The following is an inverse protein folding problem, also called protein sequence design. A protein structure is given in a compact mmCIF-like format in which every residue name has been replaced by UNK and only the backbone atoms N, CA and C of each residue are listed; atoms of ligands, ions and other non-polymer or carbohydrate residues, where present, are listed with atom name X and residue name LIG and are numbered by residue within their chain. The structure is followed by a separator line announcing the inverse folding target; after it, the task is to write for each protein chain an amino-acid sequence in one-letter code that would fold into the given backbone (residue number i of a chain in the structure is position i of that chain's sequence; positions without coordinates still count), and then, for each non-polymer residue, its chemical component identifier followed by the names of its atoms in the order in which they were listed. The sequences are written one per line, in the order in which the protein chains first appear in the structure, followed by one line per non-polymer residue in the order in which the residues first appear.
data_IF_250050290706
#
_entry.id   IF_250050290706
#
_cell.length_a   1.000
_cell.length_b   1.000
_cell.length_c   1.000
_cell.angle_alpha   90.00
_cell.angle_beta   90.00
_cell.angle_gamma   90.00
#
_symmetry.space_group_name_H-M   'P 1'
#
loop_
_entity.id
_entity.type
_entity.pdbx_description
1 polymer ?
#
# COMPACT_ATOMS: atom_id res chain seq x y z
N UNK A 1 -20.52 19.12 1.81
CA UNK A 1 -20.67 18.62 3.10
C UNK A 1 -20.15 20.21 3.67
N UNK A 2 -21.29 20.11 5.25
CA UNK A 2 -20.84 21.33 6.11
C UNK A 2 -19.34 21.02 6.62
N UNK A 3 -18.23 21.95 6.87
CA UNK A 3 -18.05 21.66 8.53
C UNK A 3 -17.78 21.06 9.61
N UNK A 4 -19.14 20.99 9.81
CA UNK A 4 -19.46 20.78 10.78
C UNK A 4 -20.11 19.54 11.19
N UNK A 5 -20.46 18.66 9.36
CA UNK A 5 -20.62 17.39 9.42
C UNK A 5 -19.63 16.46 9.05
N UNK A 6 -18.29 17.35 8.56
CA UNK A 6 -17.01 16.33 8.47
C UNK A 6 -17.06 16.28 10.15
N UNK A 7 -16.51 17.32 10.59
CA UNK A 7 -16.21 16.83 12.38
C UNK A 7 -16.99 15.76 12.90
N UNK A 8 -18.23 15.92 12.86
CA UNK A 8 -18.99 15.04 13.10
C UNK A 8 -18.67 13.09 13.24
N UNK A 9 -18.19 13.47 11.64
CA UNK A 9 -18.24 12.09 11.34
C UNK A 9 -17.21 11.58 11.73
N UNK A 10 -16.00 12.58 11.35
CA UNK A 10 -13.97 12.39 11.83
C UNK A 10 -13.60 12.99 13.17
N UNK A 11 -14.16 13.33 13.91
CA UNK A 11 -13.92 13.96 15.15
C UNK A 11 -13.23 15.28 15.14
N UNK A 12 -12.50 15.90 15.72
CA UNK A 12 -11.65 17.09 16.02
C UNK A 12 -12.62 17.90 16.79
N UNK A 13 -12.24 19.39 17.09
CA UNK A 13 -12.66 20.63 17.50
C UNK A 13 -12.70 21.67 16.79
N UNK A 14 -13.95 22.68 16.41
CA UNK A 14 -13.94 23.57 15.31
C UNK A 14 -13.00 25.26 16.37
N UNK A 15 -12.33 24.90 16.41
CA UNK A 15 -11.71 26.20 17.31
C UNK A 15 -12.70 27.80 17.00
N UNK A 16 -12.59 27.83 15.28
CA UNK A 16 -13.05 29.28 15.11
C UNK A 16 -13.97 29.24 13.86
N UNK A 17 -14.52 30.17 13.13
CA UNK A 17 -15.21 30.17 12.02
C UNK A 17 -16.60 29.32 12.05
N UNK A 18 -17.13 29.06 10.79
CA UNK A 18 -18.72 28.65 10.93
C UNK A 18 -18.23 27.01 10.90
N UNK A 19 -19.43 26.42 11.40
CA UNK A 19 -19.68 24.82 11.08
C UNK A 19 -20.81 24.35 9.87
N UNK A 20 -21.25 25.56 9.20
CA UNK A 20 -22.49 25.58 8.20
C UNK A 20 -21.01 26.04 7.26
N UNK A 21 -19.95 26.07 7.23
CA UNK A 21 -19.32 26.26 6.20
C UNK A 21 -19.14 25.24 5.12
N UNK A 22 -19.95 25.32 3.73
CA UNK A 22 -19.46 24.36 2.71
C UNK A 22 -18.59 24.10 2.11
N UNK A 23 -17.69 23.00 2.19
CA UNK A 23 -16.88 21.93 1.74
C UNK A 23 -16.95 21.33 0.95
N UNK A 24 -16.42 21.60 -0.55
CA UNK A 24 -16.62 20.51 -1.64
C UNK A 24 -15.38 19.83 -2.12
N UNK A 25 -14.61 20.66 -1.74
CA UNK A 25 -13.12 19.64 -1.51
C UNK A 25 -11.82 19.79 -0.80
N UNK A 26 -10.61 19.04 -1.30
CA UNK A 26 -9.63 19.21 -0.22
C UNK A 26 -8.65 19.73 -1.74
N UNK A 27 -7.43 20.79 -1.12
CA UNK A 27 -6.65 21.03 -2.04
C UNK A 27 -4.98 21.50 -1.32
N UNK A 28 -3.89 21.51 -1.73
CA UNK A 28 -2.56 22.16 -1.41
C UNK A 28 -3.18 23.76 -1.01
N UNK A 29 -2.44 24.12 0.10
CA UNK A 29 -2.44 25.47 0.74
C UNK A 29 -2.33 26.80 -0.32
N UNK A 30 -1.18 26.59 -1.27
CA UNK A 30 -1.33 27.28 -2.36
C UNK A 30 -2.51 27.21 -3.27
N UNK A 31 -2.96 26.32 -3.66
CA UNK A 31 -4.19 26.65 -4.89
C UNK A 31 -5.28 26.00 -4.01
N UNK A 32 -5.60 26.33 -2.85
CA UNK A 32 -7.36 26.45 -2.55
C UNK A 32 -7.54 27.19 -2.27
N UNK A 33 -9.19 27.48 -2.99
CA UNK A 33 -9.91 27.96 -2.97
C UNK A 33 -11.38 28.18 -1.79
N UNK A 34 -12.19 29.12 -1.74
CA UNK A 34 -12.75 29.41 -0.22
C UNK A 34 -13.58 28.13 0.06
N UNK A 35 -13.90 27.04 -0.29
CA UNK A 35 -14.37 25.85 -0.10
C UNK A 35 -13.69 24.90 -0.01
N UNK A 36 -12.84 24.65 -0.07
CA UNK A 36 -11.47 23.65 -0.55
C UNK A 36 -10.69 23.68 1.27
N UNK A 37 -10.84 22.77 1.69
CA UNK A 37 -10.07 21.99 2.91
C UNK A 37 -8.58 21.89 2.94
N UNK A 38 -7.90 22.36 3.34
CA UNK A 38 -6.30 22.29 3.41
C UNK A 38 -5.60 21.63 5.15
N UNK A 39 -4.44 21.19 4.99
CA UNK A 39 -4.30 20.77 6.76
C UNK A 39 -2.42 21.35 6.81
N UNK A 40 -2.40 21.85 7.86
CA UNK A 40 -0.92 22.23 8.68
C UNK A 40 -0.60 21.21 9.37
N UNK A 41 0.92 20.52 9.49
CA UNK A 41 1.55 19.73 10.30
C UNK A 41 2.65 20.42 11.66
N UNK A 42 2.75 21.78 10.86
CA UNK A 42 3.53 22.85 11.78
C UNK A 42 3.59 24.16 11.77
N UNK A 43 4.23 25.02 12.37
CA UNK A 43 4.04 26.31 12.21
C UNK A 43 4.00 27.05 10.79
N UNK A 44 4.78 26.99 10.29
CA UNK A 44 5.62 27.45 8.98
C UNK A 44 4.31 26.77 7.36
N UNK A 45 3.78 25.63 8.06
CA UNK A 45 2.66 25.38 6.71
C UNK A 45 1.30 25.80 7.28
N UNK A 46 1.13 25.97 8.59
CA UNK A 46 -0.11 26.64 9.39
C UNK A 46 -0.18 28.27 9.13
N UNK A 47 0.54 28.87 8.98
CA UNK A 47 0.78 30.35 8.46
C UNK A 47 0.78 30.52 6.92
N UNK A 48 1.33 29.39 6.04
CA UNK A 48 0.89 29.98 4.78
C UNK A 48 -0.29 29.36 4.14
N UNK A 49 -1.18 27.83 5.18
CA UNK A 49 -2.72 27.79 5.08
C UNK A 49 -3.58 28.98 5.62
N UNK A 50 -3.43 29.45 6.38
CA UNK A 50 -4.58 30.38 6.97
C UNK A 50 -4.16 31.94 6.18
N UNK A 51 -2.70 32.06 5.72
CA UNK A 51 -2.67 33.40 4.74
C UNK A 51 -3.88 33.54 3.33
N UNK A 52 -3.65 31.96 2.92
CA UNK A 52 -3.79 31.70 1.77
C UNK A 52 -5.94 31.48 1.12
N UNK A 53 -6.41 31.18 0.64
CA UNK A 53 -7.76 31.18 -0.21
C UNK A 53 -8.37 29.94 0.73
N UNK A 54 -8.06 29.03 1.19
CA UNK A 54 -8.80 27.94 1.80
C UNK A 54 -9.85 28.22 2.56
N UNK A 55 -11.30 27.85 2.59
CA UNK A 55 -11.88 27.52 3.57
C UNK A 55 -11.99 27.37 5.17
N UNK A 56 -11.18 25.84 5.43
CA UNK A 56 -10.86 25.40 6.96
C UNK A 56 -9.68 24.92 6.74
N UNK A 57 -8.82 24.91 7.85
CA UNK A 57 -7.45 24.61 7.92
C UNK A 57 -7.69 23.92 9.29
N UNK A 58 -7.14 22.65 9.12
CA UNK A 58 -7.00 21.24 10.14
C UNK A 58 -5.28 22.02 10.63
N UNK A 59 -5.65 21.84 11.64
CA UNK A 59 -4.44 22.39 12.81
C UNK A 59 -4.02 20.54 13.64
N UNK A 60 -2.79 20.37 14.28
CA UNK A 60 -2.20 20.13 15.40
C UNK A 60 -3.13 20.77 16.43
N UNK A 61 -3.12 20.07 17.69
CA UNK A 61 -3.24 21.10 19.27
C UNK A 61 -2.43 21.41 19.28
N UNK A 62 -2.75 22.83 19.89
CA UNK A 62 -1.80 23.54 20.35
C UNK A 62 -1.05 24.10 19.54
N UNK A 63 -1.04 24.30 18.15
CA UNK A 63 -0.25 24.88 17.06
C UNK A 63 -0.90 26.66 17.40
N UNK A 64 -0.02 27.13 17.20
CA UNK A 64 -0.09 28.79 17.68
C UNK A 64 -0.71 29.30 16.30
N UNK A 65 -1.51 29.94 15.95
CA UNK A 65 -2.16 30.46 14.70
C UNK A 65 -2.93 32.25 15.10
N UNK A 66 -2.48 32.81 13.89
CA UNK A 66 -3.34 34.12 13.89
C UNK A 66 -4.65 34.13 12.72
N UNK A 67 -5.79 33.97 12.78
CA UNK A 67 -6.47 33.53 11.35
C UNK A 67 -7.38 34.99 11.15
N UNK A 68 -6.72 35.91 10.31
CA UNK A 68 -7.31 37.05 9.69
C UNK A 68 -8.36 37.18 9.10
N UNK A 69 -8.81 35.89 8.81
CA UNK A 69 -9.59 36.09 7.26
C UNK A 69 -10.54 35.13 7.69
N UNK A 70 -10.92 34.95 9.03
CA UNK A 70 -12.04 34.06 9.83
C UNK A 70 -12.42 32.80 9.21
N UNK A 71 -11.14 31.66 8.88
CA UNK A 71 -11.51 30.60 8.21
C UNK A 71 -11.79 29.30 9.55
N UNK A 72 -12.72 28.40 8.83
CA UNK A 72 -12.79 27.71 9.56
C UNK A 72 -11.46 26.68 10.29
N UNK A 73 -10.78 26.94 11.48
CA UNK A 73 -10.05 26.35 12.54
C UNK A 73 -10.62 24.66 12.97
N UNK A 74 -9.77 24.02 12.31
CA UNK A 74 -10.26 22.25 13.42
C UNK A 74 -9.04 21.60 13.68
N UNK A 75 -9.55 21.65 15.08
CA UNK A 75 -7.78 20.89 15.55
C UNK A 75 -7.92 19.76 15.55
N UNK A 76 -6.96 18.65 14.76
CA UNK A 76 -7.37 17.44 15.63
C UNK A 76 -5.59 16.90 15.18
N UNK A 77 -5.50 15.38 16.06
CA UNK A 77 -4.31 14.40 16.79
C UNK A 77 -3.50 14.98 15.66
N UNK A 78 -3.83 14.51 14.27
CA UNK A 78 -3.60 13.46 12.89
C UNK A 78 -3.98 14.62 12.10
N UNK A 79 -3.71 15.94 11.71
CA UNK A 79 -4.32 16.57 10.53
C UNK A 79 -4.21 16.08 9.30
N UNK A 80 -3.12 15.57 9.07
CA UNK A 80 -3.07 14.61 7.36
C UNK A 80 -4.08 13.55 7.22
N UNK A 81 -3.92 12.52 8.84
CA UNK A 81 -4.82 11.51 8.64
C UNK A 81 -6.35 11.97 8.16
N UNK A 82 -6.65 13.25 9.02
CA UNK A 82 -8.25 13.46 9.42
C UNK A 82 -8.35 14.23 7.78
N UNK A 83 -7.35 15.07 7.34
CA UNK A 83 -7.65 15.70 5.86
C UNK A 83 -8.01 14.26 5.07
N UNK A 84 -7.21 13.20 4.79
CA UNK A 84 -7.27 12.48 3.86
C UNK A 84 -8.54 11.66 4.43
N UNK A 85 -8.97 11.29 5.50
CA UNK A 85 -10.28 11.09 5.59
C UNK A 85 -11.54 12.07 5.07
N UNK A 86 -11.10 12.92 5.59
CA UNK A 86 -12.17 14.25 4.50
C UNK A 86 -12.12 13.78 3.02
N UNK A 87 -11.45 13.91 2.31
CA UNK A 87 -11.14 13.70 0.94
C UNK A 87 -11.75 12.66 0.13
N UNK A 88 -11.67 11.76 1.73
CA UNK A 88 -12.79 10.54 0.98
C UNK A 88 -14.33 10.62 1.44
N UNK A 89 -14.65 11.55 2.38
CA UNK A 89 -16.23 11.62 2.01
C UNK A 89 -16.26 12.84 1.25
N UNK A 90 -16.10 13.64 0.85
CA UNK A 90 -16.45 14.57 0.18
C UNK A 90 -16.16 14.40 -1.39
N UNK A 91 -14.93 13.20 -2.18
CA UNK A 91 -15.26 12.52 -3.22
C UNK A 91 -16.76 11.71 -3.15
N UNK A 92 -17.24 11.62 -4.42
CA UNK A 92 -18.81 11.25 -4.80
C UNK A 92 -18.12 9.56 -4.80
N UNK A 93 -18.78 8.75 -4.33
CA UNK A 93 -18.65 7.18 -4.36
C UNK A 93 -18.82 7.18 -6.56
N UNK A 94 -18.65 6.31 -6.77
CA UNK A 94 -18.28 6.13 -8.05
C UNK A 94 -20.01 4.91 -8.36
N UNK A 95 -20.34 4.88 -9.40
CA UNK A 95 -21.39 4.41 -9.56
C UNK A 95 -20.83 3.20 -9.96
N UNK A 96 -22.04 2.26 -8.96
CA UNK A 96 -21.73 0.85 -9.16
C UNK A 96 -22.46 0.48 -11.37
N UNK A 97 -21.62 -0.20 -11.65
CA UNK A 97 -21.45 -0.53 -12.99
C UNK A 97 -20.71 -1.62 -13.84
N UNK A 98 -20.50 -2.48 -14.63
CA UNK A 98 -20.02 -3.28 -15.22
C UNK A 98 -20.07 -2.60 -17.08
N UNK A 99 -18.53 -1.90 -16.83
CA UNK A 99 -18.65 -1.38 -18.40
C UNK A 99 -19.05 -2.62 -19.74
N UNK A 100 -19.44 -2.15 -21.10
CA UNK A 100 -19.81 -3.13 -22.41
C UNK A 100 -18.61 -3.70 -22.13
N UNK A 101 -17.11 -2.81 -21.89
CA UNK A 101 -16.18 -3.69 -23.01
C UNK A 101 -15.33 -4.60 -22.30
N UNK A 102 -16.30 -4.79 -20.96
CA UNK A 102 -15.58 -5.71 -19.72
C UNK A 102 -15.58 -6.68 -20.02
N UNK A 103 -15.51 -8.06 -19.71
CA UNK A 103 -14.88 -9.81 -20.15
C UNK A 103 -14.93 -10.17 -18.76
N UNK A 104 -16.85 -10.83 -18.26
CA UNK A 104 -16.94 -11.25 -17.42
C UNK A 104 -17.38 -12.65 -17.57
N UNK A 105 -16.49 -13.47 -17.26
CA UNK A 105 -17.71 -14.86 -17.17
C UNK A 105 -18.83 -15.06 -16.90
N UNK A 106 -19.62 -16.21 -17.64
CA UNK A 106 -21.23 -16.06 -16.89
C UNK A 106 -20.66 -16.66 -15.62
N UNK A 107 -20.15 -17.61 -14.69
CA UNK A 107 -20.13 -18.09 -13.41
C UNK A 107 -19.51 -17.59 -12.40
N UNK A 108 -18.58 -16.20 -12.88
CA UNK A 108 -18.39 -15.31 -11.81
C UNK A 108 -19.24 -14.60 -11.09
N UNK A 109 -19.00 -14.49 -9.64
CA UNK A 109 -19.76 -14.09 -8.41
C UNK A 109 -19.89 -12.69 -8.41
N UNK A 110 -20.58 -12.02 -8.11
CA UNK A 110 -20.27 -9.96 -7.87
C UNK A 110 -21.02 -9.75 -6.49
N UNK A 111 -20.34 -9.50 -5.87
CA UNK A 111 -21.43 -8.81 -4.97
C UNK A 111 -22.30 -7.40 -5.35
N UNK A 112 -22.83 -6.98 -4.43
CA UNK A 112 -23.13 -5.36 -4.31
C UNK A 112 -22.16 -4.28 -4.54
N UNK A 113 -22.64 -3.19 -5.46
CA UNK A 113 -21.87 -2.01 -5.78
C UNK A 113 -20.69 -2.40 -6.44
N UNK A 114 -20.64 -3.55 -7.52
CA UNK A 114 -19.24 -3.67 -8.02
C UNK A 114 -18.92 -2.56 -8.94
N UNK A 115 -18.09 -2.22 -9.01
CA UNK A 115 -17.53 -1.39 -10.39
C UNK A 115 -16.20 -2.15 -11.15
N UNK A 116 -16.74 -2.22 -12.27
CA UNK A 116 -15.79 -2.87 -13.41
C UNK A 116 -15.58 -1.85 -14.83
N UNK A 117 -14.35 -1.73 -14.84
CA UNK A 117 -14.00 -0.71 -16.03
C UNK A 117 -13.64 -1.77 -16.78
N UNK A 118 -13.84 -0.65 -18.59
CA UNK A 118 -13.74 -1.09 -19.70
C UNK A 118 -11.92 -2.17 -20.01
N UNK A 119 -12.70 -3.37 -20.47
CA UNK A 119 -11.30 -4.22 -21.14
C UNK A 119 -10.41 -5.01 -19.65
N UNK A 120 -11.68 -4.95 -18.48
CA UNK A 120 -11.28 -6.18 -17.59
C UNK A 120 -11.52 -6.92 -18.01
N UNK A 121 -11.16 -7.75 -17.67
CA UNK A 121 -10.88 -9.25 -17.45
C UNK A 121 -11.04 -10.44 -16.48
N UNK A 122 -12.96 -10.64 -16.28
CA UNK A 122 -13.06 -11.74 -15.31
C UNK A 122 -13.34 -12.89 -15.35
N UNK A 123 -12.35 -13.85 -15.19
CA UNK A 123 -12.59 -15.04 -15.43
C UNK A 123 -13.66 -16.44 -14.91
N UNK A 124 -13.53 -17.35 -15.02
CA UNK A 124 -14.73 -18.49 -14.65
C UNK A 124 -14.71 -18.68 -13.00
N UNK A 125 -15.37 -18.50 -12.03
CA UNK A 125 -15.53 -19.21 -11.09
C UNK A 125 -14.47 -17.68 -9.96
N UNK A 126 -14.86 -17.00 -10.73
CA UNK A 126 -13.91 -15.40 -9.41
C UNK A 126 -15.45 -15.21 -9.00
N UNK A 127 -14.92 -15.12 -7.69
CA UNK A 127 -15.97 -14.58 -6.69
C UNK A 127 -15.72 -12.93 -6.00
N UNK A 128 -15.94 -11.88 -6.13
CA UNK A 128 -16.08 -10.47 -5.84
C UNK A 128 -16.76 -10.22 -4.67
N UNK A 129 -16.54 -9.51 -3.57
CA UNK A 129 -16.99 -9.25 -2.36
C UNK A 129 -18.06 -7.49 -2.70
N UNK A 130 -18.71 -7.46 -1.73
CA UNK A 130 -19.29 -5.77 -2.10
C UNK A 130 -18.11 -4.86 -2.09
N UNK A 131 -18.38 -3.72 -3.01
CA UNK A 131 -18.21 -2.35 -3.15
C UNK A 131 -16.60 -2.90 -4.05
N UNK A 132 -16.73 -3.37 -3.76
CA UNK A 132 -14.97 -3.57 -5.34
C UNK A 132 -15.27 -2.81 -6.38
N UNK A 133 -13.80 -2.13 -6.50
CA UNK A 133 -13.33 -1.19 -7.79
C UNK A 133 -12.43 -2.02 -9.01
N UNK A 134 -12.64 -2.72 -10.13
CA UNK A 134 -11.88 -3.59 -10.75
C UNK A 134 -11.40 -2.44 -11.82
N UNK A 135 -10.18 -1.41 -12.04
CA UNK A 135 -9.78 -0.58 -13.08
C UNK A 135 -9.37 -1.45 -14.46
N UNK A 136 -9.54 0.19 -15.57
CA UNK A 136 -9.40 -0.62 -16.64
C UNK A 136 -8.25 -2.21 -16.97
N UNK A 137 -8.59 -2.92 -18.16
CA UNK A 137 -7.41 -4.16 -18.17
C UNK A 137 -6.73 -5.05 -17.44
N UNK A 138 -7.31 -5.02 -16.19
CA UNK A 138 -6.96 -5.59 -14.85
C UNK A 138 -7.91 -7.12 -14.99
N UNK A 139 -6.58 -7.98 -14.98
CA UNK A 139 -7.07 -9.48 -15.60
C UNK A 139 -7.27 -10.33 -14.19
N UNK A 140 -8.27 -11.24 -13.89
CA UNK A 140 -8.82 -12.07 -12.67
C UNK A 140 -8.95 -13.20 -13.15
N UNK A 141 -7.96 -14.09 -12.51
CA UNK A 141 -7.95 -15.82 -13.42
C UNK A 141 -8.49 -16.56 -13.00
N UNK A 142 -9.14 -17.39 -13.51
CA UNK A 142 -10.47 -18.73 -13.25
C UNK A 142 -10.19 -18.78 -11.19
N UNK A 143 -11.11 -18.85 -10.75
CA UNK A 143 -11.15 -19.37 -9.25
C UNK A 143 -10.34 -18.02 -8.24
N UNK A 144 -10.19 -16.66 -8.75
CA UNK A 144 -9.55 -15.91 -7.65
C UNK A 144 -10.35 -15.44 -7.12
N UNK A 145 -10.52 -14.90 -5.69
CA UNK A 145 -11.85 -14.51 -4.87
C UNK A 145 -10.95 -13.35 -4.15
N UNK A 146 -11.94 -12.34 -4.45
CA UNK A 146 -11.78 -10.82 -3.40
C UNK A 146 -12.39 -10.50 -2.82
N UNK A 147 -12.26 -10.16 -1.47
CA UNK A 147 -13.28 -9.94 -0.27
C UNK A 147 -13.98 -8.53 -0.49
N UNK A 148 -14.50 -7.61 0.35
CA UNK A 148 -14.85 -6.53 0.10
C UNK A 148 -14.59 -5.30 0.29
N UNK A 149 -14.97 -4.03 -0.51
CA UNK A 149 -14.04 -2.90 -0.94
C UNK A 149 -12.71 -2.82 -1.32
N UNK A 150 -11.77 -4.48 -2.21
CA UNK A 150 -11.08 -4.70 -2.75
C UNK A 150 -10.92 -3.62 -4.11
N UNK A 151 -9.58 -2.97 -4.30
CA UNK A 151 -9.39 -1.68 -4.82
C UNK A 151 -8.42 -2.81 -5.96
N UNK A 152 -8.73 -3.40 -7.21
CA UNK A 152 -7.95 -3.37 -8.34
C UNK A 152 -7.75 -2.52 -9.40
N UNK A 153 -6.05 -2.06 -9.18
CA UNK A 153 -5.51 -0.72 -10.62
C UNK A 153 -5.33 -0.97 -11.67
N UNK A 154 -5.17 -0.69 -12.96
CA UNK A 154 -5.41 -1.27 -13.96
C UNK A 154 -4.31 -1.43 -14.82
N UNK A 155 -4.44 -2.56 -15.20
CA UNK A 155 -3.30 -3.87 -15.80
C UNK A 155 -2.91 -4.39 -14.69
N UNK A 156 -3.07 -4.86 -13.11
CA UNK A 156 -2.76 -5.60 -12.84
C UNK A 156 -3.30 -6.90 -13.00
N UNK A 157 -2.58 -8.44 -12.60
CA UNK A 157 -3.56 -9.63 -13.13
C UNK A 157 -2.42 -10.63 -12.27
N UNK A 158 -4.15 -10.95 -11.83
CA UNK A 158 -4.24 -11.65 -10.04
C UNK A 158 -4.55 -13.20 -10.57
N UNK A 159 -4.31 -14.12 -10.04
CA UNK A 159 -4.49 -15.76 -9.84
C UNK A 159 -3.22 -16.03 -11.11
N UNK A 160 -2.67 -15.78 -11.74
CA UNK A 160 -1.74 -16.48 -13.10
C UNK A 160 -1.12 -17.43 -12.09
N UNK A 161 -0.75 -18.71 -13.02
CA UNK A 161 0.32 -19.40 -13.00
C UNK A 161 1.68 -19.77 -12.48
N UNK A 162 2.31 -19.72 -11.04
CA UNK A 162 3.43 -19.45 -10.69
C UNK A 162 4.53 -20.12 -11.41
N UNK A 163 5.95 -19.30 -11.16
CA UNK A 163 6.84 -19.68 -11.79
C UNK A 163 7.60 -21.29 -10.76
N UNK A 164 6.86 -22.00 -11.34
CA UNK A 164 7.72 -23.24 -10.24
C UNK A 164 8.11 -24.39 -11.49
N UNK A 165 9.20 -24.95 -11.44
CA UNK A 165 9.12 -26.22 -12.40
C UNK A 165 10.59 -26.87 -11.60
N UNK A 166 10.97 -28.35 -12.36
CA UNK A 166 11.01 -29.47 -11.99
C UNK A 166 12.02 -29.22 -12.69
N UNK A 167 13.34 -29.75 -12.84
CA UNK A 167 14.45 -30.03 -13.79
C UNK A 167 14.91 -31.05 -13.51
N UNK A 168 14.72 -31.99 -14.54
CA UNK A 168 14.90 -33.59 -15.16
C UNK A 168 16.41 -33.29 -14.93
N UNK A 169 17.10 -34.08 -14.29
CA UNK A 169 18.74 -34.16 -14.01
C UNK A 169 18.79 -35.32 -15.05
N UNK A 170 18.53 -36.26 -15.74
CA UNK A 170 18.92 -36.95 -17.26
C UNK A 170 18.75 -36.02 -18.51
N UNK A 171 17.93 -35.31 -18.50
CA UNK A 171 17.70 -34.60 -19.70
C UNK A 171 17.92 -33.42 -19.59
N UNK A 172 18.00 -32.70 -18.32
CA UNK A 172 18.28 -31.46 -18.02
C UNK A 172 17.24 -30.51 -18.41
N UNK A 173 16.12 -30.91 -18.80
CA UNK A 173 14.76 -29.93 -19.62
C UNK A 173 13.74 -29.71 -18.35
N UNK A 174 13.06 -29.37 -18.37
CA UNK A 174 12.33 -28.36 -17.56
C UNK A 174 10.60 -28.99 -17.66
N UNK A 175 10.10 -29.20 -16.54
CA UNK A 175 9.17 -29.69 -16.44
C UNK A 175 7.68 -28.67 -15.41
N UNK A 176 6.71 -28.00 -15.69
CA UNK A 176 6.12 -27.03 -14.89
C UNK A 176 5.35 -27.81 -14.02
N UNK A 177 5.75 -27.18 -12.83
CA UNK A 177 5.21 -28.08 -11.41
C UNK A 177 3.73 -27.37 -11.70
N UNK A 178 2.33 -28.45 -11.17
CA UNK A 178 1.03 -27.86 -10.96
C UNK A 178 1.04 -26.80 -10.46
N UNK A 179 0.20 -26.02 -11.12
CA UNK A 179 -0.64 -24.28 -10.71
C UNK A 179 -1.97 -24.41 -10.53
N UNK A 180 -2.53 -25.38 -9.68
CA UNK A 180 -4.10 -25.73 -8.76
C UNK A 180 -4.27 -25.01 -8.05
N UNK A 181 -3.78 -24.27 -7.32
CA UNK A 181 -3.95 -23.69 -6.25
C UNK A 181 -4.79 -22.54 -6.18
N UNK A 182 -5.25 -21.67 -5.25
CA UNK A 182 -6.03 -20.63 -5.10
C UNK A 182 -5.45 -19.17 -5.07
N UNK A 183 -5.54 -18.12 -5.26
CA UNK A 183 -5.43 -16.64 -5.24
C UNK A 183 -6.77 -16.03 -4.30
N UNK A 184 -6.43 -15.71 -2.74
CA UNK A 184 -7.46 -15.08 -1.97
C UNK A 184 -6.92 -13.33 -1.42
N UNK A 185 -7.63 -12.57 -1.71
CA UNK A 185 -7.27 -11.13 -1.56
C UNK A 185 -8.50 -10.84 -0.41
N UNK A 186 -8.15 -10.41 1.15
CA UNK A 186 -8.83 -10.49 1.71
C UNK A 186 -10.20 -8.92 1.73
N UNK A 187 -10.41 -8.10 2.85
CA UNK A 187 -11.08 -7.07 2.69
C UNK A 187 -10.38 -5.75 2.88
N UNK A 188 -10.77 -4.95 1.70
CA UNK A 188 -10.21 -3.35 2.38
C UNK A 188 -8.84 -3.41 1.33
N UNK A 189 -8.05 -4.72 0.73
CA UNK A 189 -6.95 -4.82 -0.04
C UNK A 189 -7.32 -3.09 -1.17
N UNK A 190 -5.74 -2.96 -1.45
CA UNK A 190 -5.68 -2.02 -2.71
C UNK A 190 -3.98 -2.96 -3.67
N UNK A 191 -4.13 -2.80 -4.69
CA UNK A 191 -3.22 -3.67 -5.38
C UNK A 191 -3.61 -2.76 -6.47
N UNK A 192 -1.46 -1.87 -6.73
CA UNK A 192 -1.54 -1.08 -7.66
C UNK A 192 -1.17 -1.39 -9.12
N UNK A 193 -1.25 -0.60 -9.61
CA UNK A 193 -1.32 -0.54 -11.46
C UNK A 193 -0.34 -1.54 -12.11
N UNK A 194 -0.35 -2.83 -12.51
CA UNK A 194 0.40 -4.20 -13.45
C UNK A 194 1.20 -4.33 -12.54
N UNK A 195 0.41 -4.68 -11.32
CA UNK A 195 1.32 -5.20 -10.12
C UNK A 195 0.33 -6.91 -10.61
N UNK A 196 1.28 -7.98 -10.47
CA UNK A 196 1.30 -9.40 -10.40
C UNK A 196 1.39 -10.13 -9.26
N UNK A 197 0.07 -11.20 -9.18
CA UNK A 197 -0.06 -12.06 -8.03
C UNK A 197 -0.38 -13.28 -8.39
N UNK A 198 0.32 -14.42 -8.21
CA UNK A 198 0.18 -15.66 -8.50
C UNK A 198 -0.69 -16.13 -7.84
N UNK A 199 -1.49 -17.28 -8.49
CA UNK A 199 -2.22 -18.53 -7.31
C UNK A 199 -1.28 -19.49 -6.35
N UNK A 200 -1.37 -20.26 -5.63
CA UNK A 200 -0.72 -20.97 -4.90
C UNK A 200 -0.56 -22.29 -5.75
N UNK A 201 0.56 -22.73 -5.70
CA UNK A 201 1.17 -23.63 -6.25
C UNK A 201 -0.50 -25.57 -6.40
N UNK A 202 -0.26 -25.61 -4.76
CA UNK A 202 -1.32 -26.60 -4.54
C UNK A 202 -2.17 -26.24 -3.39
N UNK A 203 -1.79 -25.28 -2.37
CA UNK A 203 -2.37 -24.68 -1.78
C UNK A 203 -3.27 -23.14 -2.33
N UNK A 204 -2.44 -22.16 -1.37
CA UNK A 204 -3.48 -20.56 -2.04
C UNK A 204 -1.92 -19.49 -1.43
N UNK A 205 -2.25 -18.54 -2.19
CA UNK A 205 -2.10 -17.55 -1.82
C UNK A 205 -2.89 -16.46 -1.58
N UNK A 206 -2.12 -15.51 -0.23
CA UNK A 206 -3.15 -14.70 -0.19
C UNK A 206 -2.85 -13.38 0.71
N UNK A 207 -3.63 -12.91 0.32
CA UNK A 207 -3.70 -11.25 0.92
C UNK A 207 -3.61 -10.60 1.80
N UNK A 208 -4.00 -10.45 3.24
CA UNK A 208 -4.83 -10.07 4.47
C UNK A 208 -5.36 -8.66 3.94
N UNK A 209 -6.68 -8.80 5.07
CA UNK A 209 -7.16 -6.99 5.02
C UNK A 209 -6.40 -6.14 5.10
N UNK A 210 -6.77 -5.09 4.31
CA UNK A 210 -6.09 -3.95 4.89
C UNK A 210 -4.48 -3.23 3.78
N UNK A 211 -4.43 -4.12 3.73
CA UNK A 211 -2.70 -4.36 2.88
C UNK A 211 -3.23 -3.46 1.68
N UNK A 212 -1.54 -2.84 1.47
CA UNK A 212 -2.04 -1.94 0.26
C UNK A 212 -0.52 -2.03 -0.28
N UNK A 213 -0.79 -2.46 -1.78
CA UNK A 213 0.30 -2.85 -2.78
C UNK A 213 0.56 -1.42 -3.72
N UNK A 214 1.52 -0.90 -4.23
CA UNK A 214 2.07 -0.30 -5.17
C UNK A 214 1.89 -1.05 -6.51
N UNK A 215 2.28 -0.18 -7.65
CA UNK A 215 2.71 -0.57 -9.08
C UNK A 215 4.06 -1.09 -9.20
N UNK A 216 3.84 -2.10 -9.73
CA UNK A 216 4.73 -3.13 -10.43
C UNK A 216 5.38 -4.05 -9.42
N UNK A 217 4.25 -4.26 -8.91
CA UNK A 217 5.54 -5.55 -7.36
C UNK A 217 4.64 -6.56 -8.23
N UNK A 218 5.80 -7.84 -8.02
CA UNK A 218 5.42 -9.12 -8.12
C UNK A 218 5.42 -9.62 -6.49
N UNK A 219 4.48 -10.77 -6.46
CA UNK A 219 3.99 -11.48 -5.71
C UNK A 219 4.06 -13.26 -5.86
N UNK A 220 5.41 -14.02 -5.74
CA UNK A 220 5.18 -15.08 -6.42
C UNK A 220 3.72 -16.27 -5.40
N UNK A 221 4.12 -17.46 -5.89
CA UNK A 221 2.88 -18.55 -5.37
C UNK A 221 3.23 -19.16 -3.96
N UNK A 222 2.00 -19.34 -3.38
CA UNK A 222 2.12 -19.47 -2.35
C UNK A 222 2.73 -18.56 -0.51
N UNK A 223 2.65 -17.12 -0.75
CA UNK A 223 3.11 -16.55 -0.38
C UNK A 223 1.59 -15.94 0.85
N UNK A 224 2.00 -15.82 1.79
CA UNK A 224 1.20 -14.99 2.97
C UNK A 224 1.36 -13.76 3.29
N UNK A 225 1.05 -12.62 2.78
CA UNK A 225 0.85 -11.06 2.83
C UNK A 225 0.11 -10.92 4.00
N UNK A 226 0.56 -10.50 5.30
CA UNK A 226 -0.09 -10.44 6.82
C UNK A 226 -1.15 -9.03 6.41
N UNK A 227 -2.11 -9.34 7.80
CA UNK A 227 -3.00 -7.55 7.67
C UNK A 227 -1.73 -6.17 7.61
N UNK A 228 -2.60 -5.28 7.01
CA UNK A 228 -1.81 -3.79 7.34
C UNK A 228 -0.61 -3.73 6.77
N UNK A 229 0.24 -4.73 5.86
CA UNK A 229 1.49 -4.42 4.94
C UNK A 229 1.05 -3.24 3.96
N UNK A 230 2.33 -2.67 4.07
CA UNK A 230 2.57 -1.80 2.85
C UNK A 230 3.44 -2.42 1.96
N UNK A 231 3.65 -2.38 0.70
CA UNK A 231 4.67 -2.86 -0.11
C UNK A 231 4.82 -1.66 -1.04
N UNK A 232 5.93 -1.05 -1.48
CA UNK A 232 5.99 -0.11 -2.37
C UNK A 232 6.62 -0.62 -3.94
N UNK A 233 6.63 0.23 -4.65
CA UNK A 233 6.73 -0.13 -5.77
C UNK A 233 8.18 -1.22 -6.45
N UNK A 234 7.96 -1.51 -7.37
CA UNK A 234 9.15 -2.42 -7.76
C UNK A 234 9.23 -3.75 -6.91
N UNK A 235 9.10 -3.66 -6.07
CA UNK A 235 9.42 -5.68 -5.24
C UNK A 235 9.14 -6.50 -5.56
N UNK A 236 9.77 -7.11 -5.38
CA UNK A 236 9.73 -8.58 -5.60
C UNK A 236 9.57 -9.73 -4.61
N UNK A 237 8.50 -9.89 -4.42
CA UNK A 237 8.46 -11.37 -3.18
C UNK A 237 8.23 -13.04 -3.86
N UNK A 238 9.59 -13.67 -3.95
CA UNK A 238 9.30 -15.15 -4.81
C UNK A 238 8.58 -16.16 -3.87
N UNK A 239 8.24 -17.25 -4.26
CA UNK A 239 7.66 -18.15 -3.64
C UNK A 239 7.34 -18.45 -2.44
N UNK A 240 6.23 -18.94 -1.77
CA UNK A 240 6.41 -19.88 -0.42
C UNK A 240 6.85 -18.67 0.48
N UNK A 241 7.20 -17.43 0.63
CA UNK A 241 7.31 -16.65 1.64
C UNK A 241 6.17 -16.02 1.93
N UNK A 242 6.56 -15.26 3.59
CA UNK A 242 5.59 -14.49 4.32
C UNK A 242 6.19 -12.74 4.49
N UNK A 243 4.91 -12.53 4.45
CA UNK A 243 5.33 -10.67 5.26
C UNK A 243 4.17 -11.03 6.46
N UNK A 244 4.56 -10.66 7.57
CA UNK A 244 3.44 -10.01 8.89
C UNK A 244 3.06 -8.92 8.74
N UNK A 245 2.12 -8.84 9.81
CA UNK A 245 1.13 -7.85 9.78
C UNK A 245 1.90 -6.71 10.03
N UNK A 246 1.30 -5.03 9.47
CA UNK A 246 1.95 -4.17 9.74
C UNK A 246 3.20 -3.95 8.98
N UNK A 247 3.72 -4.74 8.46
CA UNK A 247 5.20 -4.49 7.73
C UNK A 247 5.18 -3.49 6.70
N UNK A 248 6.09 -2.82 6.74
CA UNK A 248 6.60 -1.85 5.55
C UNK A 248 7.86 -2.17 4.53
N UNK A 249 7.16 -2.58 3.20
CA UNK A 249 8.53 -3.09 2.37
C UNK A 249 8.53 -1.88 1.31
N UNK A 250 9.61 -1.17 1.41
CA UNK A 250 10.23 -0.10 0.80
C UNK A 250 10.34 -0.59 -0.65
N UNK A 251 10.55 0.19 -1.55
CA UNK A 251 10.83 0.07 -3.50
C UNK A 251 11.89 -0.80 -3.66
N UNK A 252 11.76 -1.78 -4.46
CA UNK A 252 13.06 -2.42 -5.11
C UNK A 252 13.22 -3.26 -4.42
N UNK A 253 12.63 -3.70 -3.50
CA UNK A 253 13.36 -4.94 -2.41
C UNK A 253 12.77 -6.20 -3.07
N UNK A 254 13.82 -7.08 -2.57
CA UNK A 254 13.43 -8.60 -3.32
C UNK A 254 13.66 -9.39 -1.74
N UNK A 255 12.45 -10.28 -1.82
CA UNK A 255 12.65 -10.93 -0.94
C UNK A 255 12.72 -12.56 -1.48
N UNK A 256 13.17 -13.20 -1.29
CA UNK A 256 14.23 -14.69 -1.73
C UNK A 256 13.07 -15.58 -1.42
N UNK A 257 12.88 -16.61 -2.10
CA UNK A 257 12.06 -18.32 -2.01
C UNK A 257 12.10 -18.58 -0.55
N UNK A 258 10.96 -18.78 -0.22
CA UNK A 258 10.77 -19.42 1.69
C UNK A 258 11.50 -18.53 2.27
N UNK A 259 11.70 -17.23 2.03
CA UNK A 259 12.01 -16.34 3.21
C UNK A 259 10.50 -15.71 4.08
N UNK A 260 10.79 -15.09 5.48
CA UNK A 260 9.88 -14.69 6.41
C UNK A 260 10.41 -13.22 7.00
N UNK A 261 9.28 -12.79 6.92
CA UNK A 261 9.40 -11.11 7.31
C UNK A 261 8.73 -10.88 8.09
N UNK A 262 8.73 -10.73 9.36
CA UNK A 262 8.47 -10.89 10.40
C UNK A 262 7.00 -9.88 10.64
N UNK A 263 6.35 -9.79 12.12
CA UNK A 263 5.54 -8.61 12.49
C UNK A 263 6.15 -7.20 12.57
N UNK A 264 5.61 -5.55 11.53
CA UNK A 264 6.14 -4.55 11.98
C UNK A 264 7.85 -4.43 11.76
N UNK A 265 8.56 -5.31 10.77
CA UNK A 265 9.41 -4.84 10.16
C UNK A 265 9.36 -4.01 8.96
N UNK A 266 10.44 -3.42 8.72
CA UNK A 266 10.34 -2.18 7.97
C UNK A 266 11.94 -2.37 6.82
N UNK A 267 11.39 -2.74 5.97
CA UNK A 267 12.69 -3.00 4.88
C UNK A 267 12.75 -1.59 3.90
N UNK A 268 14.34 -0.92 4.27
CA UNK A 268 14.40 -0.02 3.75
C UNK A 268 14.75 -0.18 2.10
N UNK A 269 14.21 0.65 1.04
CA UNK A 269 14.60 0.88 0.16
C UNK A 269 16.07 -0.33 -0.53
N UNK A 270 15.44 -1.05 -1.73
CA UNK A 270 16.73 -2.04 -2.28
C UNK A 270 17.29 -3.20 -1.30
N UNK A 271 16.77 -3.21 -0.22
CA UNK A 271 17.27 -4.04 0.78
C UNK A 271 16.97 -5.55 0.31
N UNK A 272 17.34 -6.50 0.54
CA UNK A 272 17.28 -8.20 -0.03
C UNK A 272 17.48 -9.28 1.15
N UNK A 273 15.95 -9.98 1.08
CA UNK A 273 16.13 -11.34 2.47
C UNK A 273 16.64 -12.48 1.54
N UNK A 274 17.62 -13.17 2.13
CA UNK A 274 18.29 -14.47 1.80
C UNK A 274 16.97 -15.32 1.67
N UNK A 275 16.84 -16.36 0.04
CA UNK A 275 16.04 -17.54 0.64
C UNK A 275 16.60 -18.43 1.37
N UNK A 276 15.17 -18.52 2.14
CA UNK A 276 15.06 -19.59 3.51
C UNK A 276 15.55 -18.93 4.65
N UNK A 277 15.17 -17.31 4.65
CA UNK A 277 15.51 -16.65 6.06
C UNK A 277 14.78 -16.05 6.70
N UNK A 278 14.21 -16.06 8.10
CA UNK A 278 13.82 -15.10 8.35
C UNK A 278 14.42 -13.77 9.14
N UNK A 279 13.57 -13.24 8.69
CA UNK A 279 13.80 -11.69 8.75
C UNK A 279 12.78 -11.13 10.18
N UNK A 280 13.11 -11.09 11.26
CA UNK A 280 12.68 -10.97 12.53
C UNK A 280 12.87 -9.45 13.17
N UNK A 281 11.87 -8.49 14.36
CA UNK A 281 12.93 -7.97 15.24
C UNK A 281 13.36 -8.35 16.14
N UNK A 282 13.02 -9.91 16.73
CA UNK A 282 13.77 -10.86 17.33
C UNK A 282 15.18 -11.35 16.76
N UNK A 283 15.97 -11.61 17.39
CA UNK A 283 17.24 -12.74 16.90
C UNK A 283 18.16 -12.19 16.65
N UNK A 284 18.07 -10.67 16.23
CA UNK A 284 19.27 -9.91 16.45
C UNK A 284 19.94 -9.57 17.76
N UNK A 285 21.23 -9.52 17.97
CA UNK A 285 21.87 -8.65 19.36
C UNK A 285 22.44 -7.69 18.87
N UNK A 286 22.03 -6.57 19.66
CA UNK A 286 20.90 -6.60 20.65
C UNK A 286 19.78 -6.51 19.03
N UNK A 287 18.75 -6.63 20.43
CA UNK A 287 17.16 -6.99 19.67
C UNK A 287 16.69 -5.95 19.03
N UNK A 288 16.45 -5.86 18.27
CA UNK A 288 16.06 -4.72 17.17
C UNK A 288 14.59 -4.60 17.60
N UNK A 289 14.47 -2.97 18.00
CA UNK A 289 12.89 -2.46 18.12
C UNK A 289 11.97 -2.45 16.82
N UNK A 290 10.60 -2.80 17.34
CA UNK A 290 9.54 -2.42 16.26
C UNK A 290 10.20 -1.13 15.47
N UNK A 291 9.80 -1.48 14.11
CA UNK A 291 9.70 -0.27 13.98
C UNK A 291 11.61 0.68 13.15
N UNK A 292 12.22 -0.31 13.26
CA UNK A 292 13.69 -0.69 13.00
C UNK A 292 13.73 -0.63 11.25
N UNK A 293 14.28 0.32 10.61
CA UNK A 293 14.85 0.35 9.26
C UNK A 293 15.78 -0.56 8.87
N UNK A 294 16.07 -2.08 8.67
CA UNK A 294 16.90 -2.86 8.10
C UNK A 294 17.15 -2.85 6.27
N UNK A 295 18.32 -2.79 6.19
CA UNK A 295 18.93 -2.21 4.90
C UNK A 295 20.13 -3.12 4.00
N UNK A 296 20.47 -3.01 2.82
CA UNK A 296 21.07 -3.77 2.17
C UNK A 296 20.88 -5.37 2.23
N UNK A 297 21.75 -5.55 1.60
CA UNK A 297 21.63 -7.15 1.04
C UNK A 297 22.77 -8.15 1.49
N UNK A 298 22.58 -9.23 2.53
CA UNK A 298 21.31 -9.22 3.35
C UNK A 298 21.15 -8.22 4.09
N UNK A 299 19.76 -8.17 4.37
CA UNK A 299 18.97 -6.93 5.26
C UNK A 299 19.20 -6.73 6.58
N UNK A 300 20.10 -5.90 7.30
CA UNK A 300 20.65 -5.40 8.41
C UNK A 300 20.39 -4.09 8.99
N UNK A 301 20.30 -4.49 10.11
CA UNK A 301 20.03 -2.75 10.78
C UNK A 301 20.84 -1.59 10.05
N UNK A 302 19.90 -0.74 9.57
CA UNK A 302 21.06 0.40 8.71
C UNK A 302 21.48 1.46 8.84
N UNK A 303 21.78 1.51 10.71
CA UNK A 303 22.85 2.05 11.39
C UNK A 303 24.00 1.25 11.30
N UNK A 304 24.21 -0.09 11.39
CA UNK A 304 25.45 -1.47 11.72
C UNK A 304 25.43 -1.09 9.54
N UNK A 305 24.65 -1.10 8.77
CA UNK A 305 25.40 -0.75 7.48
C UNK A 305 25.90 0.28 7.28
N UNK A 306 25.67 1.41 7.70
CA UNK A 306 26.26 2.39 7.09
C UNK A 306 27.69 2.86 8.01
N UNK A 307 27.49 2.38 9.49
CA UNK A 307 29.02 2.07 9.96
C UNK A 307 30.06 1.35 9.18
N UNK A 308 29.64 0.54 8.87
CA UNK A 308 30.43 -0.64 7.99
C UNK A 308 31.01 0.39 6.52
N UNK A 309 30.12 0.50 5.70
CA UNK A 309 30.42 1.48 4.90
C UNK A 309 31.45 2.97 4.82
N UNK A 310 30.91 3.79 6.42
CA UNK A 310 32.27 4.30 6.76
C UNK A 310 32.96 4.15 6.94
N UNK A 311 33.25 2.84 7.34
CA UNK A 311 34.47 2.41 7.84
C UNK A 311 35.07 1.68 6.25
N UNK A 312 34.93 0.85 5.08
CA UNK A 312 35.25 0.70 3.81
C UNK A 312 35.27 2.10 3.52
N UNK A 313 34.80 3.21 3.02
CA UNK A 313 35.20 4.56 2.98
C UNK A 313 36.79 4.82 3.55
N UNK A 314 36.71 5.35 4.46
CA UNK A 314 38.15 5.38 5.37
C UNK A 314 39.50 4.74 4.87
N UNK A 315 39.08 3.55 4.56
CA UNK A 315 39.97 2.20 4.35
C UNK A 315 40.56 3.00 2.73
N UNK A 316 39.45 3.03 1.83
CA UNK A 316 39.51 3.31 0.79
C UNK A 316 41.05 4.55 0.85
N UNK A 317 40.39 5.80 1.38
CA UNK A 317 40.83 7.27 1.37
C UNK A 317 41.86 6.67 1.68
N UNK A 318 42.34 5.83 2.63
CA UNK A 318 43.88 5.88 3.03
C UNK A 318 44.89 4.98 2.07
N UNK A 319 44.49 3.94 1.66
CA UNK A 319 44.89 3.58 0.09
C UNK A 319 46.18 5.05 -0.84
N UNK A 320 44.67 5.34 -1.09
CA UNK A 320 44.83 6.77 -1.93
C UNK A 320 46.51 7.62 -1.58
N UNK A 321 46.46 7.43 -0.35
CA UNK A 321 47.44 8.69 0.30
C UNK A 321 48.63 7.89 0.18
N UNK A 322 49.11 6.53 -0.39
CA UNK A 322 50.28 5.64 0.05
C UNK A 322 50.86 5.54 -1.62
N UNK A 323 50.00 6.18 -2.78
CA UNK A 323 50.52 6.17 -4.37
C UNK A 323 50.59 7.39 -4.30
#
# INVERSE_FOLDING_TARGET
MTLGQLIQKLGGTLLQGNADAHIEGVNSAPQAGPTDLVFAEDEESAAEALTGNAGAVILRPNTPFANPFEKGIVEAPSPRLWFARAAKLLKPAPAASIHPAAVVDPSAQLGRNVLIEAGAVIGANVRIGDGCHIYPRAVLYPGTTLGNRVIIHAGAVLGADGFGYVRDSATGSYTQFPQQGALVIEDDVEIGANTTIDRGALAETRIRRGTKIDNLVHIGHNCDIGEDVVIAALTGISGSSSVGKGAIIAGQVGIGDHAHVGPGVILGGQAGVLSGKTVTNEGFKPEIKPGTVLWGTPARPLKQVLRELAVLARLARSRTRLE
#
